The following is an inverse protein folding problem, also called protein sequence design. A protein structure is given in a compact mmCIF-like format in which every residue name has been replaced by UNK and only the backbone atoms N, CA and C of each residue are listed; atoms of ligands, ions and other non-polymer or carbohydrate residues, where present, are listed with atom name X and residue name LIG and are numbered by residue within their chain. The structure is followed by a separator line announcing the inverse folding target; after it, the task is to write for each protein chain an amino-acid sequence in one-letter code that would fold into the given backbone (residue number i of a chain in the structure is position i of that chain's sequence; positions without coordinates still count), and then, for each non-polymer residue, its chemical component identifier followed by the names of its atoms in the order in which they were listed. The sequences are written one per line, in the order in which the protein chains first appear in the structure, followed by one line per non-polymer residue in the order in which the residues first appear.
data_IF_729628239979
#
_entry.id   IF_729628239979
#
_cell.length_a   1.000
_cell.length_b   1.000
_cell.length_c   1.000
_cell.angle_alpha   90.00
_cell.angle_beta   90.00
_cell.angle_gamma   90.00
#
_symmetry.space_group_name_H-M   'P 1'
#
loop_
_entity.id
_entity.type
_entity.pdbx_description
1 polymer ?
#
# COMPACT_ATOMS: atom_id res chain seq x y z
N UNK A 1 34.69 -20.98 50.53
CA UNK A 1 34.21 -21.69 50.96
C UNK A 1 33.24 -22.40 51.41
N UNK A 2 33.03 -23.62 52.05
CA UNK A 2 31.70 -24.10 52.37
C UNK A 2 30.81 -24.44 50.87
N UNK A 3 30.90 -26.11 50.83
CA UNK A 3 29.63 -27.08 50.45
C UNK A 3 28.49 -27.41 50.89
N UNK A 4 27.26 -27.77 49.85
CA UNK A 4 26.95 -28.55 50.58
C UNK A 4 25.99 -29.30 49.52
N UNK A 5 26.16 -30.66 48.49
CA UNK A 5 25.87 -31.94 48.63
C UNK A 5 24.30 -31.80 48.12
N UNK A 6 23.66 -32.05 46.94
CA UNK A 6 23.16 -33.23 46.20
C UNK A 6 21.88 -33.86 46.78
N UNK A 7 20.87 -33.71 46.15
CA UNK A 7 20.37 -34.87 45.31
C UNK A 7 19.58 -34.92 44.63
N UNK A 8 20.34 -36.28 43.66
CA UNK A 8 19.89 -36.29 42.79
C UNK A 8 18.39 -37.52 42.71
N UNK A 9 17.33 -37.00 42.37
CA UNK A 9 16.12 -38.14 42.06
C UNK A 9 15.75 -38.48 40.46
N UNK A 10 16.49 -39.09 39.69
CA UNK A 10 16.13 -39.91 38.39
C UNK A 10 14.63 -40.58 38.98
N UNK A 11 13.62 -40.16 38.25
CA UNK A 11 12.30 -41.09 38.03
C UNK A 11 12.20 -40.77 36.83
N UNK A 12 12.13 -41.99 35.44
CA UNK A 12 11.56 -41.93 34.59
C UNK A 12 9.89 -42.23 34.54
N UNK A 13 9.20 -41.98 33.62
CA UNK A 13 7.88 -42.26 33.57
C UNK A 13 7.60 -41.96 31.74
N UNK A 14 7.94 -42.75 31.20
CA UNK A 14 7.48 -42.80 29.67
C UNK A 14 6.21 -43.22 30.09
N UNK A 15 5.17 -42.75 29.17
CA UNK A 15 3.58 -43.27 29.28
C UNK A 15 2.56 -41.61 29.21
N UNK A 16 2.57 -41.43 28.18
CA UNK A 16 1.43 -41.04 27.59
C UNK A 16 1.75 -39.89 25.86
N UNK A 17 1.31 -40.53 25.13
CA UNK A 17 1.47 -39.74 23.65
C UNK A 17 0.11 -38.49 24.15
N UNK A 18 0.66 -37.11 24.66
CA UNK A 18 -0.06 -36.41 24.25
C UNK A 18 -0.03 -36.12 23.16
N UNK A 19 -0.36 -36.42 22.14
CA UNK A 19 -0.66 -35.26 21.13
C UNK A 19 -1.26 -33.93 21.34
N UNK A 20 0.31 -33.77 21.91
CA UNK A 20 -0.16 -31.80 21.86
C UNK A 20 -0.21 -31.51 20.19
N UNK A 21 -1.25 -31.88 19.90
CA UNK A 21 -1.50 -31.27 18.03
C UNK A 21 -0.83 -29.85 18.52
N UNK A 22 -0.09 -29.85 17.40
CA UNK A 22 -0.30 -28.19 16.75
C UNK A 22 -1.13 -28.22 16.23
N UNK A 23 -2.27 -27.69 16.83
CA UNK A 23 -2.80 -26.88 16.11
C UNK A 23 -2.17 -25.69 15.44
N UNK A 24 -1.67 -26.25 14.30
CA UNK A 24 -1.78 -25.26 12.76
C UNK A 24 -2.90 -23.94 13.43
N UNK A 25 -2.33 -23.22 13.83
CA UNK A 25 -3.03 -21.78 13.68
C UNK A 25 -2.83 -21.88 12.48
N UNK A 26 -3.62 -22.49 11.55
CA UNK A 26 -3.43 -21.88 10.27
C UNK A 26 -3.95 -20.41 10.60
N UNK A 27 -3.07 -19.54 10.25
CA UNK A 27 -2.79 -18.08 10.23
C UNK A 27 -3.52 -18.06 8.84
N UNK A 28 -4.88 -18.18 8.75
CA UNK A 28 -5.53 -17.83 7.36
C UNK A 28 -5.23 -16.62 6.93
N UNK A 29 -4.13 -16.63 6.69
CA UNK A 29 -3.49 -15.04 6.05
C UNK A 29 -4.72 -14.41 5.47
N UNK A 30 -5.85 -13.64 5.52
CA UNK A 30 -6.65 -12.75 5.27
C UNK A 30 -5.88 -12.19 4.16
N UNK A 31 -5.94 -12.15 3.09
CA UNK A 31 -5.31 -11.38 1.69
C UNK A 31 -6.36 -9.93 2.10
N UNK A 32 -5.17 -8.99 2.13
CA UNK A 32 -6.09 -7.43 1.62
C UNK A 32 -6.05 -7.35 0.39
N UNK A 33 -7.13 -6.67 0.02
CA UNK A 33 -7.48 -6.41 -1.07
C UNK A 33 -8.27 -5.10 -1.08
N UNK A 34 -7.68 -4.21 -2.44
CA UNK A 34 -8.42 -3.00 -3.05
C UNK A 34 -8.81 -3.08 -4.06
N UNK A 35 -10.26 -3.00 -4.06
CA UNK A 35 -10.72 -2.36 -5.33
C UNK A 35 -11.20 -1.07 -6.06
N UNK A 36 -10.00 -0.58 -6.60
CA UNK A 36 -10.12 0.69 -7.71
C UNK A 36 -10.80 0.96 -8.21
N UNK A 37 -11.46 1.90 -8.54
CA UNK A 37 -12.15 2.74 -9.79
C UNK A 37 -11.68 3.25 -10.38
N UNK A 38 -10.70 3.09 -11.89
CA UNK A 38 -10.08 4.22 -12.78
C UNK A 38 -11.41 4.14 -13.84
N UNK A 39 -11.24 5.72 -13.41
CA UNK A 39 -12.06 6.89 -14.38
C UNK A 39 -10.96 6.57 -15.78
N UNK A 40 -11.42 6.58 -16.84
CA UNK A 40 -11.18 6.40 -18.09
C UNK A 40 -9.93 7.66 -18.41
N UNK A 41 -8.91 7.37 -18.15
CA UNK A 41 -7.76 8.65 -18.29
C UNK A 41 -7.36 9.18 -20.08
N UNK A 42 -8.79 9.09 -20.28
CA UNK A 42 -8.40 10.21 -21.89
C UNK A 42 -9.06 10.76 -21.45
N UNK A 43 -7.92 11.84 -22.08
CA UNK A 43 -8.19 13.59 -21.88
C UNK A 43 -7.90 14.14 -20.45
N UNK A 44 -6.54 13.24 -19.76
CA UNK A 44 -5.56 13.99 -19.10
C UNK A 44 -4.06 14.02 -19.51
N UNK A 45 -3.92 15.72 -19.47
CA UNK A 45 -2.25 16.01 -19.67
C UNK A 45 -1.52 15.43 -18.70
N UNK A 46 -1.94 15.26 -17.11
CA UNK A 46 -0.53 14.49 -16.03
C UNK A 46 -1.09 13.81 -15.57
N UNK A 47 -2.18 13.20 -15.61
CA UNK A 47 -2.33 11.69 -15.17
C UNK A 47 -2.60 11.03 -16.31
N UNK A 48 -1.61 10.83 -17.06
CA UNK A 48 -1.66 10.06 -18.28
C UNK A 48 -2.17 8.17 -17.95
N UNK A 49 -1.38 7.87 -16.56
CA UNK A 49 -1.03 6.70 -15.86
C UNK A 49 -2.65 6.87 -15.11
N UNK A 50 -2.75 5.19 -14.52
CA UNK A 50 -4.48 5.65 -13.70
C UNK A 50 -3.70 5.59 -11.81
N UNK A 51 -4.11 6.37 -11.41
CA UNK A 51 -3.65 6.53 -9.73
C UNK A 51 -3.88 5.15 -9.13
N UNK A 52 -3.32 4.51 -8.55
CA UNK A 52 -3.82 3.17 -7.72
C UNK A 52 -3.84 3.06 -6.18
N UNK A 53 -4.76 2.00 -5.55
CA UNK A 53 -4.27 2.09 -3.99
C UNK A 53 -4.22 0.51 -3.74
N UNK A 54 -2.96 0.55 -3.05
CA UNK A 54 -2.00 -1.14 -3.14
C UNK A 54 -1.98 -0.94 -1.57
N UNK A 55 -2.02 -2.22 -0.54
CA UNK A 55 -1.78 -2.88 0.57
C UNK A 55 -0.65 -2.25 0.92
N UNK A 56 0.23 -2.48 1.75
CA UNK A 56 2.09 -2.32 2.33
C UNK A 56 2.13 -3.56 2.88
N UNK A 57 2.97 -4.50 2.82
CA UNK A 57 3.45 -5.54 3.63
C UNK A 57 1.86 -6.71 3.89
N UNK A 58 2.31 -7.44 4.77
CA UNK A 58 1.71 -8.72 5.36
C UNK A 58 1.79 -8.26 6.47
N UNK A 59 2.02 -7.18 7.29
CA UNK A 59 2.10 -7.32 8.73
C UNK A 59 0.48 -6.45 9.24
N UNK A 60 -0.09 -6.98 10.53
CA UNK A 60 -1.37 -6.59 11.26
C UNK A 60 -0.45 -5.09 11.86
N UNK A 61 -1.47 -4.05 11.48
CA UNK A 61 -2.38 -4.00 10.64
C UNK A 61 -2.01 -3.41 9.07
N UNK A 62 -2.34 -3.96 8.70
CA UNK A 62 -2.38 -3.97 6.90
C UNK A 62 -2.30 -2.07 6.54
N UNK A 63 -1.32 -1.66 6.25
CA UNK A 63 -0.94 -0.19 6.05
C UNK A 63 -1.84 -0.32 4.27
N UNK A 64 -2.01 1.53 4.04
CA UNK A 64 -2.69 0.74 2.06
C UNK A 64 -1.89 2.35 2.12
N UNK A 65 -1.33 1.92 0.81
CA UNK A 65 -0.76 3.50 0.39
C UNK A 65 -1.19 3.86 -1.44
N UNK A 66 -1.54 5.27 -1.09
CA UNK A 66 -2.36 5.78 -2.31
C UNK A 66 -1.19 6.41 -3.35
N UNK A 67 -0.87 5.44 -4.49
CA UNK A 67 0.21 5.69 -5.54
C UNK A 67 -0.11 6.43 -6.94
N UNK A 68 0.47 7.29 -7.17
CA UNK A 68 0.46 8.35 -8.32
C UNK A 68 1.29 8.04 -9.34
N UNK A 69 1.56 7.17 -10.20
CA UNK A 69 2.43 7.26 -11.19
C UNK A 69 2.13 8.35 -12.58
N UNK A 70 3.59 9.28 -12.48
CA UNK A 70 3.41 10.09 -13.87
C UNK A 70 4.84 9.87 -14.46
N UNK A 71 4.41 10.15 -15.85
CA UNK A 71 5.64 9.96 -16.52
C UNK A 71 6.73 11.00 -16.66
N UNK A 72 7.68 10.83 -16.28
CA UNK A 72 8.78 12.15 -16.28
C UNK A 72 8.99 13.30 -17.34
N UNK A 73 8.91 12.11 -18.81
CA UNK A 73 8.56 13.38 -20.55
C UNK A 73 7.00 14.08 -19.61
N UNK A 74 5.89 13.43 -18.84
CA UNK A 74 5.05 14.44 -18.32
C UNK A 74 5.24 15.74 -17.41
N UNK A 75 6.00 15.49 -16.64
CA UNK A 75 6.85 16.52 -15.87
C UNK A 75 7.83 17.21 -16.45
N UNK A 76 8.34 16.93 -17.24
CA UNK A 76 9.19 17.87 -17.99
C UNK A 76 8.31 18.89 -19.21
N UNK A 77 6.86 18.33 -19.83
CA UNK A 77 6.41 18.87 -20.55
C UNK A 77 5.45 20.07 -19.85
N UNK A 78 4.72 20.00 -18.66
CA UNK A 78 4.53 20.37 -17.38
C UNK A 78 4.94 21.16 -16.65
N UNK A 79 4.48 21.78 -16.12
CA UNK A 79 5.31 22.77 -14.46
C UNK A 79 4.56 21.74 -13.26
N UNK A 80 3.96 20.90 -13.49
CA UNK A 80 3.79 20.20 -12.11
C UNK A 80 4.53 20.23 -10.96
N UNK A 81 4.62 20.71 -9.63
CA UNK A 81 5.13 21.08 -8.76
C UNK A 81 4.87 20.33 -7.31
N UNK A 82 3.14 19.43 -7.30
CA UNK A 82 2.68 18.83 -6.24
C UNK A 82 1.44 18.21 -6.84
N UNK A 83 1.46 16.93 -6.07
CA UNK A 83 -0.43 16.19 -6.30
C UNK A 83 -1.35 16.76 -4.99
N UNK A 84 -1.97 17.06 -5.05
CA UNK A 84 -3.01 17.49 -3.54
C UNK A 84 -4.36 16.40 -3.95
N UNK A 85 -4.20 15.33 -2.87
CA UNK A 85 -5.07 14.62 -2.50
C UNK A 85 -6.32 15.42 -1.78
N UNK A 86 -7.22 15.18 -2.30
CA UNK A 86 -8.26 15.63 -1.37
C UNK A 86 -9.57 14.80 -1.04
N UNK A 87 -10.25 14.86 0.14
CA UNK A 87 -11.58 14.09 0.27
C UNK A 87 -12.62 15.15 0.38
N UNK A 88 -13.60 15.64 -0.57
CA UNK A 88 -14.39 16.49 -0.45
C UNK A 88 -13.95 18.02 -1.01
N UNK A 89 -13.78 18.47 -0.27
CA UNK A 89 -13.36 20.02 -0.31
C UNK A 89 -11.48 20.37 0.29
N UNK A 90 -11.22 19.32 1.09
CA UNK A 90 -10.20 19.20 2.62
C UNK A 90 -9.08 18.33 1.27
N UNK A 91 -7.85 19.29 1.51
CA UNK A 91 -6.93 18.75 1.27
C UNK A 91 -6.47 17.90 2.71
N UNK A 92 -6.04 16.21 2.06
CA UNK A 92 -5.69 15.54 3.33
C UNK A 92 -4.26 15.10 2.81
N UNK A 93 -3.34 15.25 1.65
CA UNK A 93 -1.93 14.75 1.72
C UNK A 93 -1.55 15.84 0.37
N UNK A 94 -0.51 16.30 0.36
CA UNK A 94 0.45 16.56 -0.63
C UNK A 94 1.43 15.60 -0.88
N UNK A 95 1.63 15.33 -2.42
CA UNK A 95 2.53 14.83 -2.71
C UNK A 95 3.66 15.74 -3.51
N UNK A 96 4.53 15.82 -3.20
CA UNK A 96 6.09 17.06 -3.71
C UNK A 96 6.39 16.02 -5.00
N UNK A 97 6.24 16.51 -6.70
CA UNK A 97 6.71 16.11 -7.29
C UNK A 97 7.60 16.78 -7.90
N UNK A 98 9.01 16.43 -7.95
CA UNK A 98 9.86 16.77 -8.78
C UNK A 98 10.41 16.26 -9.93
N UNK A 99 11.03 17.14 -11.60
CA UNK A 99 11.28 16.47 -12.68
C UNK A 99 12.51 15.91 -12.55
N UNK A 100 13.55 15.87 -11.22
CA UNK A 100 14.36 15.43 -11.24
C UNK A 100 14.52 13.86 -10.43
N UNK A 101 13.40 13.68 -9.74
CA UNK A 101 12.83 12.24 -9.56
C UNK A 101 13.21 11.13 -10.14
N UNK A 102 13.99 9.90 -9.90
CA UNK A 102 14.67 8.93 -10.70
C UNK A 102 13.11 8.03 -11.10
N UNK A 103 12.70 7.71 -12.22
CA UNK A 103 12.00 6.99 -12.59
C UNK A 103 11.80 5.66 -11.98
N UNK A 104 11.25 4.69 -11.90
CA UNK A 104 11.45 3.33 -11.27
C UNK A 104 12.12 2.50 -11.90
N UNK A 105 12.36 2.93 -13.16
CA UNK A 105 12.71 1.88 -14.36
C UNK A 105 11.76 0.83 -14.95
N UNK A 106 11.88 -0.22 -15.84
CA UNK A 106 11.29 -1.19 -16.51
C UNK A 106 10.77 -2.18 -14.74
N UNK A 107 9.31 -2.09 -15.26
CA UNK A 107 8.35 -2.67 -14.61
C UNK A 107 7.26 -2.94 -15.39
N UNK A 108 7.09 -4.71 -14.86
CA UNK A 108 6.01 -5.84 -15.79
C UNK A 108 4.39 -4.49 -15.56
N UNK A 109 4.28 -3.44 -14.88
CA UNK A 109 3.61 -2.96 -14.54
C UNK A 109 2.84 -1.75 -15.26
N UNK A 110 3.75 -0.96 -15.94
CA UNK A 110 3.78 -0.16 -16.50
C UNK A 110 4.60 -0.54 -18.34
N UNK A 111 3.89 -0.16 -19.50
CA UNK A 111 4.57 0.13 -20.73
C UNK A 111 5.55 0.96 -20.95
N UNK A 112 5.54 2.00 -20.03
CA UNK A 112 6.67 3.01 -19.91
C UNK A 112 7.80 2.82 -18.97
N UNK A 113 9.16 3.37 -19.61
CA UNK A 113 10.44 2.87 -18.53
C UNK A 113 10.56 4.30 -18.07
N UNK A 114 10.07 5.18 -18.11
CA UNK A 114 9.84 6.57 -17.78
C UNK A 114 9.18 7.20 -16.43
N UNK A 115 8.61 6.10 -15.90
CA UNK A 115 7.59 6.52 -14.76
C UNK A 115 8.00 6.59 -13.57
N UNK A 116 7.99 7.85 -13.49
CA UNK A 116 8.29 8.00 -11.71
C UNK A 116 7.02 7.86 -10.44
N UNK A 117 6.56 7.07 -9.47
CA UNK A 117 5.28 6.58 -8.65
C UNK A 117 5.42 7.45 -7.15
N UNK A 118 5.17 8.12 -7.06
CA UNK A 118 4.72 8.88 -6.26
C UNK A 118 3.81 8.33 -4.76
N UNK A 119 4.05 7.83 -3.56
CA UNK A 119 3.69 6.99 -2.65
C UNK A 119 2.96 7.75 -1.65
N UNK A 120 1.89 7.65 -0.52
CA UNK A 120 1.26 8.49 0.93
C UNK A 120 0.44 7.41 1.60
N UNK A 121 0.86 6.85 2.42
CA UNK A 121 0.57 6.16 3.32
C UNK A 121 -1.43 6.69 3.67
N UNK A 122 -2.17 6.46 3.39
CA UNK A 122 -3.91 6.54 3.55
C UNK A 122 -4.20 6.39 4.74
N UNK A 123 -3.38 5.34 5.02
CA UNK A 123 -3.99 4.63 6.85
C UNK A 123 -4.10 3.21 6.34
N UNK A 124 -4.69 2.47 7.40
CA UNK A 124 -4.90 1.19 7.55
C UNK A 124 -6.26 0.59 7.13
N UNK A 125 -6.43 -0.42 6.60
CA UNK A 125 -7.74 -1.30 5.90
C UNK A 125 -8.64 -1.67 7.50
N UNK A 126 -9.94 -2.00 7.53
CA UNK A 126 -10.65 -1.39 6.42
C UNK A 126 -10.71 -0.24 5.98
N UNK A 127 -11.05 0.49 4.50
CA UNK A 127 -10.97 1.50 3.94
C UNK A 127 -11.78 1.67 2.89
N UNK A 128 -12.40 2.95 2.68
CA UNK A 128 -13.36 2.97 0.92
C UNK A 128 -13.64 4.33 1.40
N UNK A 129 -13.05 5.18 0.23
CA UNK A 129 -12.66 6.85 0.47
C UNK A 129 -13.00 7.25 -1.25
N UNK A 130 -13.29 8.50 -1.63
CA UNK A 130 -13.47 9.03 -2.96
C UNK A 130 -12.20 10.29 -2.62
N UNK A 131 -11.00 9.92 -3.14
CA UNK A 131 -10.58 11.41 -3.67
C UNK A 131 -10.69 11.59 -4.81
N UNK A 132 -10.07 12.97 -4.85
CA UNK A 132 -9.96 13.96 -5.81
C UNK A 132 -8.12 13.93 -6.05
N UNK A 133 -7.58 14.15 -7.41
CA UNK A 133 -6.45 14.71 -7.43
C UNK A 133 -6.30 15.37 -8.09
N UNK A 134 -5.57 16.61 -7.37
CA UNK A 134 -5.18 17.60 -8.33
C UNK A 134 -3.74 17.74 -8.39
N UNK A 135 -3.25 18.14 -10.21
CA UNK A 135 -2.07 18.46 -10.14
C UNK A 135 -2.04 20.37 -10.34
N UNK A 136 -0.89 20.47 -9.13
CA UNK A 136 -0.94 22.05 -9.44
C UNK A 136 0.18 22.27 -9.94
N UNK A 137 0.36 23.77 -10.26
CA UNK A 137 1.71 24.04 -10.58
C UNK A 137 1.62 25.54 -11.11
N UNK A 138 2.72 26.37 -10.68
CA UNK A 138 2.79 27.87 -10.63
C UNK A 138 1.30 28.20 -9.50
N UNK A 139 0.97 27.37 -8.73
CA UNK A 139 -0.12 28.04 -7.90
C UNK A 139 -1.23 27.95 -8.40
N UNK A 140 -1.62 27.08 -9.75
CA UNK A 140 -3.03 27.04 -10.53
C UNK A 140 -3.13 25.26 -10.35
N UNK A 141 -4.31 24.82 -10.99
CA UNK A 141 -4.41 23.47 -10.67
C UNK A 141 -4.34 23.43 -12.52
N UNK A 142 -3.65 22.83 -12.95
CA UNK A 142 -3.33 22.27 -14.12
C UNK A 142 -4.26 20.73 -14.67
N UNK A 143 -4.33 19.86 -13.85
CA UNK A 143 -5.29 18.79 -14.04
C UNK A 143 -6.36 18.35 -12.91
N UNK A 144 -7.40 17.41 -12.73
CA UNK A 144 -7.89 16.85 -11.89
C UNK A 144 -8.75 15.45 -12.26
N UNK A 145 -7.87 14.32 -11.39
CA UNK A 145 -8.88 12.91 -11.92
C UNK A 145 -9.76 12.87 -10.72
N UNK A 146 -10.69 11.99 -10.32
CA UNK A 146 -11.43 11.23 -9.07
C UNK A 146 -11.31 10.07 -9.49
N UNK A 147 -10.98 9.26 -8.48
CA UNK A 147 -10.88 8.10 -7.86
C UNK A 147 -11.66 7.56 -6.53
N UNK A 148 -12.33 6.26 -6.77
CA UNK A 148 -13.35 5.76 -5.70
C UNK A 148 -12.49 4.33 -5.27
N UNK A 149 -12.27 4.05 -3.93
CA UNK A 149 -11.68 2.57 -3.83
C UNK A 149 -12.19 2.35 -2.48
N UNK A 150 -11.95 0.73 -2.28
CA UNK A 150 -12.65 -0.15 -1.39
C UNK A 150 -11.50 -0.90 -1.15
N UNK A 151 -10.67 -0.99 0.41
CA UNK A 151 -9.67 -1.64 0.54
C UNK A 151 -10.43 -2.59 1.97
N UNK A 152 -9.84 -3.82 1.72
CA UNK A 152 -10.21 -5.58 3.18
C UNK A 152 -9.41 -6.45 2.79
N UNK A 153 -9.90 -6.88 4.30
CA UNK A 153 -9.60 -8.50 4.43
C UNK A 153 -10.53 -9.39 3.60
N UNK A 154 -9.71 -9.96 2.20
CA UNK A 154 -10.75 -10.57 1.78
C UNK A 154 -10.50 -12.59 2.87
N UNK A 155 -11.37 -12.86 3.73
CA UNK A 155 -11.51 -13.90 3.94
C UNK A 155 -11.59 -14.88 3.01
N UNK A 156 -10.58 -16.18 3.03
CA UNK A 156 -10.78 -17.01 2.18
C UNK A 156 -11.78 -18.48 2.79
N UNK A 157 -12.80 -18.50 1.81
CA UNK A 157 -13.20 -19.53 2.36
C UNK A 157 -13.02 -20.60 1.68
N UNK A 158 -12.37 -21.60 2.70
CA UNK A 158 -12.51 -22.42 2.37
C UNK A 158 -13.90 -23.25 2.51
N UNK A 159 -13.88 -23.93 1.03
CA UNK A 159 -14.90 -24.56 0.78
C UNK A 159 -14.89 -26.18 0.61
#
# INVERSE_FOLDING_TARGET
MVSRRWFLTMAAALGGAATAGCQRIEKTSARAVCDVSHPENRDHDVFTLPPDVRPVGDSEPILVDLQVPIRQSVLEATNVELVEVLTGTETRHRLLVDEGDDPIGETERYEYDDVIEYAQSIGFIPQTNRYRLHAVGGGVRLDSITMEFRCYREVSEER
#
